data_IF_938808746781
#
_entry.id   IF_938808746781
#
_cell.length_a   1.000
_cell.length_b   1.000
_cell.length_c   1.000
_cell.angle_alpha   90.00
_cell.angle_beta   90.00
_cell.angle_gamma   90.00
#
_symmetry.space_group_name_H-M   'P 1'
#
loop_
_entity.id
_entity.type
_entity.pdbx_description
1 polymer ?
#
# COMPACT_ATOMS: atom_id res chain seq x y z
N UNK A 1 -17.43 5.53 5.20
CA UNK A 1 -17.29 4.82 3.56
C UNK A 1 -18.32 4.03 3.18
N UNK A 2 -19.52 2.87 4.01
CA UNK A 2 -20.47 2.36 3.89
C UNK A 2 -21.72 2.78 3.72
N UNK A 3 -22.05 4.22 4.92
CA UNK A 3 -23.08 4.34 4.83
C UNK A 3 -23.81 5.72 3.61
N UNK A 4 -22.64 5.82 3.06
CA UNK A 4 -22.76 6.58 1.66
C UNK A 4 -22.94 6.00 0.34
N UNK A 5 -22.73 4.51 1.04
CA UNK A 5 -22.66 3.79 -0.59
C UNK A 5 -24.41 3.48 -0.73
N UNK A 6 -24.91 3.71 -1.96
CA UNK A 6 -25.98 3.21 -2.67
C UNK A 6 -26.27 2.08 -1.99
N UNK A 7 -27.56 1.53 -1.32
CA UNK A 7 -27.62 0.61 -0.95
C UNK A 7 -28.01 -0.86 -1.95
N UNK A 8 -28.37 -0.50 -3.13
CA UNK A 8 -28.84 -1.35 -4.19
C UNK A 8 -27.19 -1.47 -4.94
N UNK A 9 -26.48 -0.60 -4.99
CA UNK A 9 -25.20 -1.14 -5.82
C UNK A 9 -24.49 -1.86 -4.69
N UNK A 10 -24.48 -1.56 -3.34
CA UNK A 10 -24.03 -2.54 -2.95
C UNK A 10 -24.22 -3.78 -2.72
N UNK A 11 -25.51 -3.80 -2.97
CA UNK A 11 -26.41 -5.49 -2.89
C UNK A 11 -25.79 -6.34 -3.91
N UNK A 12 -25.93 -5.29 -5.39
CA UNK A 12 -25.78 -5.79 -7.05
C UNK A 12 -24.20 -6.02 -6.63
N UNK A 13 -23.10 -5.66 -5.81
CA UNK A 13 -22.00 -5.93 -5.56
C UNK A 13 -21.77 -7.07 -5.04
N UNK A 14 -22.36 -7.24 -3.87
CA UNK A 14 -22.22 -8.74 -3.05
C UNK A 14 -22.99 -10.19 -3.52
N UNK A 15 -23.68 -9.44 -4.76
CA UNK A 15 -24.98 -10.38 -5.35
C UNK A 15 -23.69 -10.79 -6.34
N UNK A 16 -22.80 -9.99 -7.26
CA UNK A 16 -21.87 -10.01 -8.12
C UNK A 16 -20.82 -11.41 -7.70
N UNK A 17 -20.21 -10.66 -6.39
CA UNK A 17 -19.15 -11.08 -5.79
C UNK A 17 -19.35 -12.34 -5.50
N UNK A 18 -21.01 -13.02 -4.76
CA UNK A 18 -21.02 -14.56 -4.46
C UNK A 18 -21.52 -15.36 -5.59
N UNK A 19 -21.50 -14.80 -6.49
CA UNK A 19 -22.13 -15.74 -7.90
C UNK A 19 -20.97 -15.99 -9.19
N UNK A 20 -20.11 -15.13 -8.74
CA UNK A 20 -18.93 -15.32 -9.50
C UNK A 20 -18.47 -16.39 -9.27
N UNK A 21 -18.18 -17.21 -10.09
CA UNK A 21 -17.41 -18.73 -9.85
C UNK A 21 -16.91 -18.99 -11.43
N UNK A 22 -15.06 -19.28 -10.99
CA UNK A 22 -14.36 -19.27 -12.34
C UNK A 22 -13.90 -20.76 -12.61
N UNK A 23 -14.07 -21.51 -10.98
CA UNK A 23 -13.28 -22.45 -10.63
C UNK A 23 -13.11 -23.63 -11.53
N UNK A 24 -14.29 -23.69 -12.45
CA UNK A 24 -13.62 -24.45 -13.65
C UNK A 24 -12.85 -24.38 -14.57
N UNK A 25 -11.65 -23.02 -14.32
CA UNK A 25 -11.05 -22.55 -15.11
C UNK A 25 -9.45 -22.21 -14.55
N UNK A 26 -9.74 -22.96 -13.60
CA UNK A 26 -7.73 -23.18 -12.55
C UNK A 26 -7.33 -23.74 -13.25
N UNK A 27 -7.84 -24.92 -14.14
CA UNK A 27 -6.81 -25.79 -14.96
C UNK A 27 -6.20 -25.18 -15.89
N UNK A 28 -6.63 -23.99 -16.21
CA UNK A 28 -5.88 -22.96 -17.17
C UNK A 28 -4.81 -22.17 -16.69
N UNK A 29 -4.48 -22.21 -15.39
CA UNK A 29 -3.71 -21.83 -14.52
C UNK A 29 -2.17 -22.73 -14.83
N UNK A 30 -1.19 -22.69 -15.87
CA UNK A 30 0.04 -23.43 -16.73
C UNK A 30 0.99 -23.28 -15.65
N UNK A 31 1.46 -21.95 -14.72
CA UNK A 31 2.17 -21.87 -14.27
C UNK A 31 2.60 -22.57 -12.50
N UNK A 32 4.03 -22.24 -12.06
CA UNK A 32 4.00 -22.81 -10.21
C UNK A 32 3.31 -21.91 -9.79
N UNK A 33 2.46 -21.90 -8.80
CA UNK A 33 1.53 -20.78 -7.58
C UNK A 33 1.63 -21.15 -6.81
N UNK A 34 1.91 -20.81 -5.76
CA UNK A 34 1.70 -20.42 -4.29
C UNK A 34 0.34 -19.92 -3.98
N UNK A 35 -0.53 -20.55 -3.30
CA UNK A 35 -1.69 -19.98 -2.66
C UNK A 35 -1.58 -19.91 -1.12
N UNK A 36 -1.69 -19.00 -0.11
CA UNK A 36 -1.10 -18.40 0.51
C UNK A 36 -2.81 -18.13 1.51
N UNK A 37 -2.93 -18.70 2.69
CA UNK A 37 -4.21 -18.20 3.71
C UNK A 37 -3.98 -18.47 4.63
N UNK A 38 -4.54 -17.67 5.70
CA UNK A 38 -4.40 -17.28 7.06
C UNK A 38 -4.95 -18.51 7.66
N UNK A 39 -4.13 -19.27 8.72
CA UNK A 39 -5.23 -20.68 9.37
C UNK A 39 -6.29 -20.44 10.21
N UNK A 40 -6.76 -19.18 10.28
CA UNK A 40 -7.95 -18.98 11.31
C UNK A 40 -8.69 -18.15 10.62
N UNK A 41 -8.52 -18.45 8.98
CA UNK A 41 -9.29 -17.35 8.30
C UNK A 41 -10.66 -18.14 8.38
N UNK A 42 -11.91 -17.18 8.82
CA UNK A 42 -13.45 -17.69 9.18
C UNK A 42 -13.87 -16.97 7.69
N UNK A 43 -13.61 -16.18 6.58
CA UNK A 43 -14.19 -15.53 6.18
C UNK A 43 -14.03 -16.30 4.46
N UNK A 44 -12.97 -16.60 4.59
CA UNK A 44 -12.40 -17.34 3.39
C UNK A 44 -11.44 -18.63 3.92
N UNK A 45 -12.26 -19.74 4.35
CA UNK A 45 -11.31 -20.75 5.57
C UNK A 45 -10.36 -21.82 4.67
N UNK A 46 -9.41 -22.17 4.93
CA UNK A 46 -8.53 -22.86 4.53
C UNK A 46 -9.12 -24.17 3.39
N UNK A 47 -10.01 -24.44 3.74
CA UNK A 47 -10.96 -25.77 2.78
C UNK A 47 -11.11 -24.81 1.29
N UNK A 48 -11.55 -23.48 1.29
CA UNK A 48 -11.51 -22.76 -0.40
C UNK A 48 -10.15 -22.62 -0.90
N UNK A 49 -8.80 -22.62 0.23
CA UNK A 49 -7.61 -22.68 -0.40
C UNK A 49 -7.11 -23.81 -1.33
N UNK A 50 -7.75 -25.05 0.04
CA UNK A 50 -7.49 -26.49 -0.67
C UNK A 50 -8.22 -26.70 -2.41
N UNK A 51 -9.28 -25.92 -2.37
CA UNK A 51 -10.39 -26.09 -3.73
C UNK A 51 -9.10 -26.02 -4.67
N UNK A 52 -8.74 -24.67 -4.52
CA UNK A 52 -7.62 -23.86 -5.77
C UNK A 52 -6.65 -24.60 -6.03
N UNK A 53 -5.87 -25.18 -4.83
CA UNK A 53 -4.73 -26.05 -5.02
C UNK A 53 -5.05 -27.20 -5.95
N UNK A 54 -6.07 -27.73 -5.33
CA UNK A 54 -6.86 -29.43 -6.33
C UNK A 54 -7.23 -28.85 -7.80
N UNK A 55 -7.21 -27.75 -8.26
CA UNK A 55 -7.46 -27.39 -9.48
C UNK A 55 -6.57 -26.75 -10.38
N UNK A 56 -5.10 -26.61 -9.92
CA UNK A 56 -4.17 -25.92 -10.06
C UNK A 56 -3.32 -26.70 -10.85
N UNK A 57 -2.64 -27.48 -11.96
CA UNK A 57 -1.60 -28.24 -11.94
C UNK A 57 -0.54 -28.62 -11.11
N UNK A 58 0.17 -26.90 -10.95
CA UNK A 58 1.43 -26.82 -10.34
C UNK A 58 1.02 -25.87 -8.70
N UNK A 59 0.66 -26.41 -8.03
CA UNK A 59 -0.15 -25.57 -6.89
C UNK A 59 0.40 -26.05 -5.67
N UNK A 60 0.86 -25.00 -4.67
CA UNK A 60 0.90 -25.54 -2.99
C UNK A 60 0.46 -24.27 -2.39
N UNK A 61 0.05 -25.36 -1.46
CA UNK A 61 -0.42 -24.32 -0.23
C UNK A 61 0.13 -23.92 1.04
N UNK A 62 0.24 -23.07 1.14
CA UNK A 62 0.81 -22.29 2.58
C UNK A 62 -0.18 -21.92 3.74
N UNK A 63 -0.22 -22.27 4.67
CA UNK A 63 -1.46 -22.00 5.79
C UNK A 63 -0.55 -20.80 6.48
N UNK A 64 -0.75 -20.17 7.27
CA UNK A 64 0.06 -19.29 7.91
C UNK A 64 -0.68 -19.22 9.36
N UNK A 65 0.20 -19.77 10.44
CA UNK A 65 -0.23 -19.49 11.66
C UNK A 65 -0.98 -18.56 12.37
N UNK A 66 -1.76 -17.93 13.04
CA UNK A 66 -2.31 -17.02 13.85
C UNK A 66 -1.97 -16.16 12.71
N UNK A 67 -2.65 -16.07 11.83
CA UNK A 67 -3.93 -15.26 10.90
C UNK A 67 -4.83 -15.22 10.46
N UNK A 68 -5.69 -14.59 10.24
CA UNK A 68 -7.08 -14.46 9.51
C UNK A 68 -6.91 -14.32 7.84
N UNK A 69 -8.25 -13.15 7.67
CA UNK A 69 -8.38 -12.81 6.06
C UNK A 69 -7.17 -12.29 5.91
N UNK A 70 -6.16 -11.15 6.71
CA UNK A 70 -5.43 -10.47 6.10
C UNK A 70 -4.56 -10.73 6.35
N UNK A 71 -3.80 -12.35 5.91
CA UNK A 71 -2.70 -12.27 6.30
C UNK A 71 -1.19 -11.84 5.64
N UNK A 72 -1.00 -10.92 4.83
CA UNK A 72 0.16 -10.35 4.35
C UNK A 72 0.22 -9.18 5.51
N UNK A 73 -0.87 -8.75 6.58
CA UNK A 73 -0.63 -7.33 7.47
C UNK A 73 -0.66 -8.13 8.69
N UNK A 74 -1.28 -9.57 8.88
CA UNK A 74 -0.82 -9.94 10.10
C UNK A 74 0.22 -10.48 10.34
N UNK A 75 1.14 -11.19 9.37
CA UNK A 75 2.22 -12.13 9.58
C UNK A 75 3.04 -11.46 8.38
N UNK A 76 3.70 -10.39 8.51
CA UNK A 76 4.46 -9.56 6.94
C UNK A 76 5.51 -10.79 6.94
N UNK A 77 6.42 -11.14 8.01
CA UNK A 77 7.59 -11.39 7.72
C UNK A 77 7.23 -13.25 7.16
N UNK A 78 6.10 -13.81 7.50
CA UNK A 78 6.04 -14.94 7.45
C UNK A 78 5.63 -14.83 5.76
N UNK A 79 5.08 -14.18 5.42
CA UNK A 79 4.20 -13.77 3.82
C UNK A 79 5.62 -13.82 2.84
N UNK A 80 6.42 -12.46 3.89
CA UNK A 80 7.80 -12.30 2.67
C UNK A 80 8.70 -13.66 2.61
N UNK A 81 8.83 -14.34 3.30
CA UNK A 81 9.44 -15.48 3.32
C UNK A 81 9.34 -16.60 2.71
N UNK A 82 7.82 -16.81 2.44
CA UNK A 82 7.01 -17.60 1.47
C UNK A 82 7.44 -17.35 -0.36
N UNK A 83 6.93 -16.18 0.11
CA UNK A 83 7.00 -15.11 -1.66
C UNK A 83 8.83 -15.20 -1.98
N UNK A 84 9.69 -15.13 -1.10
CA UNK A 84 10.78 -15.16 -1.58
C UNK A 84 10.97 -16.61 -1.78
N UNK A 85 10.82 -17.57 -0.84
CA UNK A 85 11.00 -19.17 -1.16
C UNK A 85 10.26 -19.61 -2.47
N UNK A 86 9.35 -19.41 -3.07
CA UNK A 86 8.44 -19.28 -4.40
C UNK A 86 9.51 -18.83 -5.55
N UNK A 87 9.43 -17.76 -5.59
CA UNK A 87 10.00 -17.13 -6.60
C UNK A 87 11.40 -17.57 -6.45
N UNK A 88 12.39 -18.10 -5.74
CA UNK A 88 13.94 -18.55 -5.81
C UNK A 88 13.78 -19.90 -6.32
N UNK A 89 12.50 -20.86 -6.20
CA UNK A 89 12.75 -22.32 -6.71
C UNK A 89 11.74 -22.41 -7.91
N UNK A 90 10.67 -21.94 -8.20
CA UNK A 90 9.96 -22.27 -8.88
C UNK A 90 10.16 -21.61 -10.06
N UNK A 91 11.09 -21.22 -9.99
CA UNK A 91 12.11 -20.83 -11.87
C UNK A 91 13.43 -21.09 -12.20
N UNK A 92 13.74 -22.55 -11.05
CA UNK A 92 14.95 -23.28 -11.30
C UNK A 92 14.79 -24.83 -11.80
N UNK A 93 14.33 -24.72 -13.19
CA UNK A 93 14.79 -26.33 -14.32
C UNK A 93 13.77 -27.30 -13.44
N UNK A 94 13.56 -28.12 -14.96
CA UNK A 94 11.81 -28.57 -15.68
C UNK A 94 11.54 -30.23 -14.69
N UNK A 95 12.39 -30.79 -13.52
CA UNK A 95 12.16 -32.01 -13.46
C UNK A 95 11.89 -32.10 -11.74
N UNK A 96 10.64 -32.13 -11.63
CA UNK A 96 10.20 -32.77 -10.56
C UNK A 96 8.76 -33.06 -10.96
N UNK A 97 8.49 -34.66 -10.28
CA UNK A 97 7.01 -35.20 -10.78
C UNK A 97 6.29 -34.10 -9.47
N UNK A 98 4.76 -34.53 -9.96
CA UNK A 98 3.84 -34.27 -9.05
C UNK A 98 3.47 -34.91 -8.14
N UNK A 99 4.17 -34.83 -6.99
CA UNK A 99 3.75 -35.85 -5.78
C UNK A 99 3.85 -35.11 -4.28
N UNK A 100 3.03 -34.66 -3.58
CA UNK A 100 2.81 -34.37 -2.62
C UNK A 100 4.41 -34.62 -1.40
N UNK A 101 4.64 -33.17 -1.59
CA UNK A 101 6.11 -33.31 -0.71
C UNK A 101 5.74 -33.20 0.64
N UNK A 102 5.50 -34.57 1.53
CA UNK A 102 5.37 -34.09 2.90
C UNK A 102 7.11 -32.85 3.05
N UNK A 103 6.96 -32.52 3.84
CA UNK A 103 8.28 -31.67 4.71
C UNK A 103 8.29 -32.96 5.27
N UNK A 104 9.26 -33.65 5.99
CA UNK A 104 10.12 -34.36 6.59
C UNK A 104 9.32 -33.32 8.04
N UNK A 105 8.65 -34.62 8.68
CA UNK A 105 8.98 -33.89 9.99
C UNK A 105 10.22 -33.81 10.92
N UNK A 106 9.84 -32.88 12.17
CA UNK A 106 11.42 -32.74 12.57
C UNK A 106 12.21 -33.68 13.37
N UNK A 107 13.48 -34.19 13.51
CA UNK A 107 13.58 -35.15 14.45
C UNK A 107 12.83 -35.23 15.98
N UNK A 108 12.66 -36.36 16.67
CA UNK A 108 11.64 -36.34 17.40
C UNK A 108 12.23 -35.55 18.90
N UNK A 109 12.00 -34.59 19.65
CA UNK A 109 11.96 -34.28 20.71
C UNK A 109 13.48 -33.62 20.73
N UNK A 110 13.74 -32.46 20.95
CA UNK A 110 15.38 -31.77 21.39
C UNK A 110 16.13 -32.45 22.56
N UNK A 111 16.86 -33.07 22.45
CA UNK A 111 17.88 -33.34 23.30
C UNK A 111 18.13 -32.38 23.98
N UNK A 112 17.93 -31.01 24.86
CA UNK A 112 18.81 -30.43 25.62
C UNK A 112 20.34 -30.87 25.40
N UNK A 113 21.85 -30.33 24.95
CA UNK A 113 22.72 -30.99 25.61
C UNK A 113 22.94 -30.26 26.71
N UNK A 114 23.80 -30.31 27.48
CA UNK A 114 23.98 -29.52 28.69
C UNK A 114 24.73 -28.34 28.32
N UNK A 115 24.31 -27.19 28.90
CA UNK A 115 25.15 -25.92 28.60
C UNK A 115 26.30 -26.19 29.62
N UNK A 116 27.44 -25.88 29.45
CA UNK A 116 28.62 -25.32 29.75
C UNK A 116 28.64 -24.61 30.95
N UNK A 117 28.91 -24.88 32.03
CA UNK A 117 29.21 -24.02 33.06
C UNK A 117 29.94 -23.20 32.97
N UNK A 118 29.69 -21.68 32.51
CA UNK A 118 30.44 -20.93 32.53
C UNK A 118 30.88 -19.89 31.38
N UNK A 119 29.30 -20.30 30.53
CA UNK A 119 28.83 -19.24 29.29
C UNK A 119 28.23 -17.95 29.76
N UNK A 120 28.86 -16.80 29.53
CA UNK A 120 28.45 -15.26 30.74
C UNK A 120 27.31 -15.37 29.25
N UNK A 121 26.07 -14.75 29.82
CA UNK A 121 25.20 -14.09 29.13
C UNK A 121 25.71 -12.55 28.97
N UNK A 122 26.46 -12.11 27.79
CA UNK A 122 26.73 -11.28 27.29
C UNK A 122 25.20 -10.82 27.41
N UNK A 123 24.29 -9.58 28.04
CA UNK A 123 23.50 -8.95 28.19
C UNK A 123 23.78 -8.07 26.80
N UNK A 124 22.73 -7.90 25.50
CA UNK A 124 22.67 -7.27 24.67
C UNK A 124 22.00 -5.54 25.33
N UNK A 125 22.85 -5.06 26.12
CA UNK A 125 22.39 -3.51 26.01
C UNK A 125 21.27 -3.04 24.99
N UNK A 126 19.91 -3.00 25.54
CA UNK A 126 19.25 -1.88 24.57
C UNK A 126 20.03 -1.02 25.04
N UNK A 127 20.54 -0.61 24.00
CA UNK A 127 20.92 1.41 23.80
C UNK A 127 19.82 1.41 23.04
N UNK A 128 18.58 2.25 23.94
CA UNK A 128 17.61 2.95 23.25
C UNK A 128 18.12 4.66 23.36
N UNK A 129 18.49 4.90 21.62
CA UNK A 129 19.24 6.26 21.62
C UNK A 129 18.22 7.12 22.55
N UNK A 130 18.76 8.19 23.23
CA UNK A 130 18.23 8.98 23.91
C UNK A 130 16.81 9.47 23.21
N UNK A 131 15.91 10.46 24.06
CA UNK A 131 14.54 10.56 23.61
C UNK A 131 13.93 10.93 22.26
N UNK A 132 13.19 10.20 21.64
CA UNK A 132 12.78 9.98 20.20
C UNK A 132 12.03 11.75 20.14
N UNK A 133 11.83 12.46 20.89
CA UNK A 133 10.66 13.77 20.92
C UNK A 133 11.93 14.84 20.47
N UNK A 134 13.24 14.76 20.19
CA UNK A 134 13.88 16.19 19.54
C UNK A 134 13.87 15.77 18.16
N UNK A 135 14.17 14.69 17.33
CA UNK A 135 14.07 13.65 16.16
C UNK A 135 12.73 14.40 15.60
N UNK A 136 11.48 14.15 16.62
CA UNK A 136 10.26 14.12 15.99
C UNK A 136 10.01 15.93 16.19
N UNK A 137 10.17 17.04 16.76
CA UNK A 137 10.46 17.98 16.38
C UNK A 137 10.89 18.69 15.22
N UNK A 138 12.11 18.42 14.75
CA UNK A 138 12.96 18.36 13.61
C UNK A 138 11.89 18.38 12.44
N UNK A 139 11.38 16.78 12.49
CA UNK A 139 10.47 16.46 11.56
C UNK A 139 9.55 17.64 11.44
N UNK A 140 8.98 18.23 12.26
CA UNK A 140 7.50 19.10 12.05
C UNK A 140 7.78 20.43 11.60
N UNK A 141 8.99 20.64 12.30
CA UNK A 141 9.56 22.03 11.48
C UNK A 141 10.02 22.02 10.35
N UNK A 142 10.98 21.30 10.10
CA UNK A 142 11.20 20.67 8.07
C UNK A 142 9.84 20.47 7.63
N UNK A 143 8.81 19.53 7.98
CA UNK A 143 7.83 18.91 7.42
C UNK A 143 6.70 20.01 6.92
N UNK A 144 6.51 21.60 8.34
CA UNK A 144 5.37 22.48 8.00
C UNK A 144 6.29 23.57 7.02
N UNK A 145 7.65 23.72 6.74
CA UNK A 145 7.98 24.35 5.76
C UNK A 145 7.65 23.85 4.51
N UNK A 146 8.15 22.30 4.16
CA UNK A 146 8.10 22.00 3.08
C UNK A 146 6.17 21.93 2.25
N UNK A 147 5.43 21.20 3.16
CA UNK A 147 3.74 21.55 3.12
C UNK A 147 4.16 23.12 2.78
N UNK A 148 4.20 24.40 3.32
CA UNK A 148 4.05 25.65 2.91
C UNK A 148 4.23 25.84 1.18
N UNK A 149 5.82 25.09 1.44
CA UNK A 149 6.16 25.37 0.05
C UNK A 149 5.65 24.73 -0.78
N UNK A 150 4.79 23.33 -1.04
CA UNK A 150 4.12 22.73 -1.88
C UNK A 150 3.18 23.50 -1.81
N UNK A 151 2.24 23.20 -0.93
CA UNK A 151 0.90 23.57 -0.93
C UNK A 151 0.35 25.10 -0.73
N UNK A 152 1.42 25.94 -0.31
CA UNK A 152 1.22 27.51 -0.43
C UNK A 152 0.52 27.77 1.07
N UNK A 153 0.59 29.04 1.57
CA UNK A 153 1.06 29.00 2.72
C UNK A 153 -0.84 29.57 3.39
N UNK A 154 -1.68 30.19 2.55
CA UNK A 154 -3.07 30.31 2.49
C UNK A 154 -3.76 28.91 2.77
N UNK A 155 -3.16 28.03 2.22
CA UNK A 155 -3.96 26.65 2.14
C UNK A 155 -3.25 26.05 3.61
N UNK A 156 -2.18 26.38 3.55
CA UNK A 156 -1.95 25.40 5.42
C UNK A 156 -2.27 26.60 6.26
N UNK A 157 -2.69 27.80 6.51
CA UNK A 157 -3.12 28.74 7.41
C UNK A 157 -4.60 28.21 7.74
N UNK A 158 -5.29 28.04 6.35
CA UNK A 158 -6.43 27.49 6.27
C UNK A 158 -6.68 26.14 7.34
N UNK A 159 -5.65 25.23 6.84
CA UNK A 159 -6.14 23.70 8.02
C UNK A 159 -5.83 23.91 8.89
N UNK A 160 -4.49 24.90 9.43
CA UNK A 160 -4.27 24.79 10.77
C UNK A 160 -5.20 25.93 12.22
N UNK A 161 -5.90 26.41 11.28
CA UNK A 161 -7.21 27.58 12.11
C UNK A 161 -8.28 26.69 11.98
N UNK A 162 -8.66 25.91 11.26
CA UNK A 162 -9.65 24.59 11.19
C UNK A 162 -8.93 22.96 12.35
N UNK A 163 -8.01 23.16 12.67
CA UNK A 163 -7.36 22.21 13.34
C UNK A 163 -7.73 22.86 14.93
N UNK A 164 -9.03 20.95 15.04
CA UNK A 164 -9.18 21.49 16.77
C UNK A 164 -9.09 19.94 17.58
N UNK A 165 -8.97 20.04 18.57
CA UNK A 165 -8.73 18.61 19.34
C UNK A 165 -8.63 17.45 18.74
N UNK A 166 -10.13 17.90 18.02
CA UNK A 166 -10.28 15.72 16.84
C UNK A 166 -9.51 16.43 15.73
N UNK A 167 -8.94 16.96 15.30
CA UNK A 167 -7.90 16.83 14.18
C UNK A 167 -6.57 17.31 14.21
N UNK A 168 -6.24 17.60 15.34
CA UNK A 168 -4.87 18.29 15.51
C UNK A 168 -3.62 17.38 15.61
N UNK A 169 -4.14 15.95 16.51
CA UNK A 169 -3.16 15.41 16.44
C UNK A 169 -2.62 14.67 14.46
N UNK A 170 -3.86 14.84 13.94
CA UNK A 170 -3.75 14.04 12.66
C UNK A 170 -2.63 15.23 11.80
N UNK A 171 -3.30 16.22 11.90
CA UNK A 171 -2.78 17.94 11.27
C UNK A 171 -1.13 17.62 11.84
N UNK A 172 -0.63 17.14 12.72
CA UNK A 172 1.01 16.88 13.42
C UNK A 172 1.56 15.92 12.53
N UNK A 173 0.65 14.86 12.69
CA UNK A 173 0.93 13.49 12.02
C UNK A 173 1.71 13.88 10.30
N UNK A 174 0.52 14.30 9.78
CA UNK A 174 0.62 14.50 8.37
C UNK A 174 1.86 15.61 8.09
N UNK A 175 2.23 16.39 8.92
CA UNK A 175 2.95 17.36 9.23
C UNK A 175 4.32 16.51 8.72
N UNK A 176 4.45 15.79 10.19
CA UNK A 176 5.91 15.26 10.13
C UNK A 176 6.03 14.21 9.29
N UNK A 177 5.02 13.16 8.77
CA UNK A 177 5.55 12.25 8.27
C UNK A 177 5.18 12.41 6.71
N UNK A 178 4.21 13.31 6.23
CA UNK A 178 4.10 13.34 4.96
C UNK A 178 5.31 13.91 4.52
N UNK A 179 5.37 15.32 5.25
CA UNK A 179 6.13 16.53 4.22
C UNK A 179 7.78 16.44 5.44
N UNK A 180 7.76 16.55 6.15
CA UNK A 180 8.30 16.14 7.32
C UNK A 180 9.77 14.82 6.80
N UNK A 181 9.56 14.01 6.40
CA UNK A 181 9.79 12.36 6.18
C UNK A 181 9.65 12.13 4.71
N UNK A 182 8.38 12.12 3.71
CA UNK A 182 8.56 11.59 2.77
C UNK A 182 9.10 12.46 1.69
N UNK A 183 8.43 13.98 1.54
CA UNK A 183 8.75 14.85 0.75
C UNK A 183 9.78 15.34 0.82
N UNK A 184 10.53 15.54 1.81
CA UNK A 184 11.97 15.84 1.97
C UNK A 184 13.65 14.92 1.82
N UNK A 185 12.67 13.46 1.10
CA UNK A 185 13.49 12.62 0.88
C UNK A 185 14.35 12.58 -0.44
N UNK A 186 15.77 12.12 -0.27
CA UNK A 186 16.55 12.29 -1.52
C UNK A 186 16.43 11.58 -2.71
N UNK A 187 16.15 11.28 -3.78
CA UNK A 187 15.90 10.34 -4.50
C UNK A 187 15.03 10.84 -5.95
N UNK A 188 14.26 11.31 -5.29
CA UNK A 188 13.02 11.99 -6.73
C UNK A 188 13.15 13.15 -6.20
N UNK A 189 12.53 14.46 -7.25
CA UNK A 189 12.48 15.85 -6.99
C UNK A 189 10.65 15.93 -6.74
N UNK A 190 10.85 16.81 -6.47
CA UNK A 190 9.68 17.63 -6.19
C UNK A 190 8.65 17.72 -7.73
N UNK A 191 8.87 17.71 -8.78
CA UNK A 191 8.21 17.58 -10.10
C UNK A 191 7.37 16.11 -10.01
N UNK A 192 8.43 14.78 -10.14
CA UNK A 192 8.69 14.05 -10.17
C UNK A 192 6.52 12.98 -9.20
N UNK A 193 7.46 14.20 -7.90
CA UNK A 193 6.40 13.40 -6.74
C UNK A 193 5.21 14.27 -6.95
N UNK A 194 5.05 14.88 -7.36
CA UNK A 194 3.81 15.93 -8.18
C UNK A 194 2.95 14.73 -9.39
N UNK A 195 3.63 14.26 -10.11
CA UNK A 195 3.31 13.53 -11.08
C UNK A 195 2.68 12.67 -10.40
N UNK A 196 3.53 11.81 -9.51
CA UNK A 196 3.00 10.31 -8.87
C UNK A 196 1.83 10.96 -8.03
N UNK A 197 1.72 11.85 -7.33
CA UNK A 197 0.84 12.30 -6.10
C UNK A 197 -0.31 12.56 -7.28
N UNK A 198 -0.26 13.54 -8.46
CA UNK A 198 -1.63 13.70 -9.16
C UNK A 198 -1.95 12.17 -9.93
N UNK A 199 -1.69 11.58 -10.26
CA UNK A 199 -1.49 9.97 -10.75
C UNK A 199 -2.78 9.08 -9.73
N UNK A 200 -2.03 8.89 -8.70
CA UNK A 200 -2.69 8.27 -7.23
C UNK A 200 -3.76 8.92 -7.21
N UNK A 201 -4.27 10.11 -6.46
CA UNK A 201 -5.33 10.85 -6.31
C UNK A 201 -6.35 10.82 -7.45
N UNK A 202 -6.06 11.29 -8.96
CA UNK A 202 -7.15 10.54 -9.89
C UNK A 202 -7.45 9.22 -9.50
N UNK A 203 -6.67 8.19 -9.69
CA UNK A 203 -6.99 6.70 -9.54
C UNK A 203 -7.66 6.20 -8.28
N UNK A 204 -7.96 7.15 -7.57
CA UNK A 204 -8.96 7.12 -6.09
C UNK A 204 -9.97 7.78 -6.44
N UNK A 205 -10.08 8.85 -7.31
CA UNK A 205 -11.38 9.79 -7.27
C UNK A 205 -11.01 11.07 -6.45
N UNK A 206 -10.15 11.35 -5.24
CA UNK A 206 -10.19 11.88 -4.62
C UNK A 206 -10.00 13.51 -5.23
N UNK A 207 -10.87 14.14 -5.66
CA UNK A 207 -10.77 15.31 -6.51
C UNK A 207 -10.40 16.43 -6.02
N UNK A 208 -11.31 16.72 -4.62
CA UNK A 208 -11.17 17.80 -3.95
C UNK A 208 -9.31 18.02 -3.16
N UNK A 209 -8.80 16.87 -3.21
CA UNK A 209 -7.50 16.98 -3.20
C UNK A 209 -6.19 17.22 -4.49
N UNK A 210 -6.61 16.50 -5.56
CA UNK A 210 -6.73 16.90 -6.72
C UNK A 210 -6.28 18.18 -7.53
N UNK A 211 -7.51 19.30 -6.87
CA UNK A 211 -7.42 20.28 -7.16
C UNK A 211 -5.94 20.93 -6.21
N UNK A 212 -5.93 20.88 -5.31
CA UNK A 212 -4.62 21.41 -4.14
C UNK A 212 -3.60 21.00 -5.02
N UNK A 213 -3.32 19.69 -4.85
CA UNK A 213 -1.99 19.42 -5.51
C UNK A 213 -1.89 19.51 -7.27
N UNK A 214 -2.63 19.64 -7.88
CA UNK A 214 -2.86 20.59 -9.20
C UNK A 214 -2.63 22.10 -9.13
N UNK A 215 -2.26 23.02 -8.45
CA UNK A 215 -1.64 24.14 -8.02
C UNK A 215 -0.25 23.61 -7.31
N UNK A 216 0.02 22.55 -6.65
CA UNK A 216 1.33 22.47 -6.08
C UNK A 216 2.51 21.97 -6.98
N UNK A 217 1.75 21.10 -8.06
CA UNK A 217 2.03 21.01 -9.37
C UNK A 217 2.49 22.01 -9.77
N UNK A 218 1.98 22.69 -10.44
CA UNK A 218 2.38 23.72 -11.45
C UNK A 218 3.45 24.89 -10.39
N UNK A 219 3.34 24.81 -8.86
CA UNK A 219 4.53 25.35 -8.45
C UNK A 219 5.42 24.72 -8.34
N UNK A 220 5.81 23.98 -7.73
CA UNK A 220 7.10 22.61 -8.03
C UNK A 220 7.06 22.38 -9.80
N UNK A 221 6.62 23.60 -10.57
CA UNK A 221 7.03 23.77 -12.18
C UNK A 221 6.82 22.73 -13.05
N UNK A 222 5.60 22.07 -12.69
CA UNK A 222 5.11 21.30 -14.03
C UNK A 222 4.05 22.16 -14.46
N UNK A 223 4.37 22.16 -15.99
CA UNK A 223 3.79 23.08 -17.13
C UNK A 223 2.16 22.83 -16.74
N UNK A 224 1.02 23.46 -17.39
CA UNK A 224 -0.46 22.94 -17.84
C UNK A 224 -0.42 21.70 -19.04
N UNK A 225 0.98 21.59 -19.69
CA UNK A 225 0.80 20.92 -20.81
C UNK A 225 1.01 19.41 -20.05
N UNK A 226 2.11 19.53 -19.12
CA UNK A 226 2.48 18.07 -18.59
C UNK A 226 1.62 17.41 -17.63
N UNK A 227 0.99 18.40 -16.93
CA UNK A 227 -0.31 17.93 -16.51
C UNK A 227 -0.68 17.16 -17.02
N UNK A 228 -1.89 17.89 -18.22
CA UNK A 228 -2.16 16.98 -19.03
C UNK A 228 -1.74 16.24 -19.90
N UNK A 229 -0.46 15.73 -20.33
CA UNK A 229 0.28 14.26 -20.35
C UNK A 229 -0.24 13.16 -19.15
N UNK A 230 0.07 13.84 -17.96
CA UNK A 230 0.13 12.89 -16.95
C UNK A 230 -1.97 12.06 -16.55
N UNK A 231 -2.27 12.98 -17.32
CA UNK A 231 -3.96 12.84 -17.07
C UNK A 231 -4.28 12.28 -18.43
N UNK A 232 -4.17 12.10 -19.41
CA UNK A 232 -3.97 11.13 -20.79
C UNK A 232 -3.81 9.79 -20.28
N UNK A 233 -2.13 9.81 -19.80
CA UNK A 233 -1.48 8.25 -19.68
C UNK A 233 -2.73 7.98 -18.08
N UNK A 234 -3.27 8.46 -17.17
CA UNK A 234 -4.33 7.54 -16.00
C UNK A 234 -5.32 7.46 -16.55
N UNK A 235 -5.73 8.41 -18.09
CA UNK A 235 -6.80 7.26 -18.92
C UNK A 235 -6.94 6.21 -19.34
N UNK A 236 -5.43 5.66 -19.82
CA UNK A 236 -5.33 4.80 -20.36
C UNK A 236 -5.10 3.89 -19.16
N UNK A 237 -4.77 3.66 -18.18
CA UNK A 237 -4.68 2.58 -17.24
C UNK A 237 -5.61 2.37 -15.67
N UNK A 238 -6.38 4.02 -15.69
CA UNK A 238 -7.43 3.72 -14.83
C UNK A 238 -8.86 4.18 -15.16
N UNK A 239 -9.13 4.04 -15.99
CA UNK A 239 -10.23 4.16 -17.30
C UNK A 239 -10.62 6.15 -17.67
N UNK A 240 -11.09 6.14 -18.66
CA UNK A 240 -11.24 7.08 -19.13
C UNK A 240 -12.30 7.97 -18.50
N UNK A 241 -13.07 7.58 -17.62
CA UNK A 241 -14.45 8.27 -16.51
C UNK A 241 -13.41 8.88 -15.62
N UNK A 242 -12.41 8.15 -15.06
CA UNK A 242 -11.29 8.79 -14.09
C UNK A 242 -10.87 9.92 -14.47
N UNK A 243 -9.92 9.86 -15.79
CA UNK A 243 -9.49 10.77 -16.48
C UNK A 243 -10.38 12.25 -16.88
N UNK A 244 -11.33 12.04 -16.87
CA UNK A 244 -12.79 12.98 -17.38
C UNK A 244 -12.96 13.61 -16.52
N UNK A 245 -12.93 12.96 -14.91
CA UNK A 245 -13.52 13.95 -14.01
C UNK A 245 -11.94 14.62 -13.71
N UNK A 246 -10.60 13.95 -13.43
CA UNK A 246 -9.48 14.54 -13.28
C UNK A 246 -9.18 16.00 -14.11
N UNK A 247 -9.42 15.47 -15.79
CA UNK A 247 -9.44 16.15 -16.18
C UNK A 247 -10.17 17.67 -15.88
N UNK A 248 -11.10 17.82 -15.66
CA UNK A 248 -12.32 18.59 -15.31
C UNK A 248 -11.88 19.46 -14.15
N UNK A 249 -11.12 18.42 -13.23
CA UNK A 249 -10.47 19.51 -11.79
C UNK A 249 -8.99 20.33 -12.35
N UNK A 250 -8.26 19.83 -12.79
CA UNK A 250 -7.10 20.19 -13.73
C UNK A 250 -7.38 21.47 -13.95
N UNK A 251 -8.03 21.64 -15.25
CA UNK A 251 -8.34 22.77 -15.95
C UNK A 251 -9.04 23.97 -15.56
N UNK A 252 -9.84 23.79 -14.69
CA UNK A 252 -10.48 24.64 -13.21
C UNK A 252 -9.40 25.42 -12.76
N UNK A 253 -8.17 24.60 -12.14
CA UNK A 253 -7.45 25.03 -11.01
C UNK A 253 -6.12 25.67 -11.89
N UNK A 254 -5.89 24.97 -13.22
CA UNK A 254 -4.77 25.89 -13.88
C UNK A 254 -5.60 26.98 -14.62
N UNK A 255 -6.92 27.40 -15.10
CA UNK A 255 -7.45 28.38 -15.36
C UNK A 255 -7.36 29.25 -14.44
N UNK A 256 -8.14 29.46 -13.46
CA UNK A 256 -7.50 29.72 -11.91
C UNK A 256 -6.00 30.38 -11.69
N UNK A 257 -4.89 29.60 -12.13
CA UNK A 257 -3.68 30.33 -11.59
C UNK A 257 -3.21 30.87 -12.62
N UNK A 258 -3.36 30.47 -14.31
CA UNK A 258 -2.88 31.81 -15.21
C UNK A 258 -3.29 32.29 -16.11
N UNK A 259 -4.64 32.44 -15.90
CA UNK A 259 -5.44 33.92 -16.07
C UNK A 259 -5.11 34.82 -15.15
N UNK A 260 -4.56 35.90 -15.95
CA UNK A 260 -3.77 37.17 -16.29
C UNK A 260 -5.25 37.41 -14.56
N UNK A 261 -4.57 38.20 -13.67
CA UNK A 261 -5.90 39.02 -12.96
C UNK A 261 -6.52 39.86 -13.63
N UNK A 262 -7.75 40.09 -13.89
CA UNK A 262 -8.54 41.46 -14.35
C UNK A 262 -8.30 42.89 -13.19
#
# INVERSE_FOLDING_TARGET
MVRTTDPGCYIAACEALAAFDIRAELSRIGIPTLVVAGADDQVTPAADARVLVAGIADARLALVPGASHLTPVEQPMAVTDLLMRHFSSSWQTPDHPTGMTAVPAPPSKPVLSPVPPGAEVVGFAHNVPEPLLDARADAYDQGIKVRREVLGDAHVDRAQSLADEFTGDFQDFITRYAWGEVWTRPGIDRRIRSVVTLTALAARGHLDELAFHTRAALRNGLTPTEIKEVLLHTGVYCGVPTANSAFAVAQRIIREETSPEG
#
